data_IF_138633418570
#
_entry.id   IF_138633418570
#
_cell.length_a   1.000
_cell.length_b   1.000
_cell.length_c   1.000
_cell.angle_alpha   90.00
_cell.angle_beta   90.00
_cell.angle_gamma   90.00
#
_symmetry.space_group_name_H-M   'P 1'
#
loop_
_entity.id
_entity.type
_entity.pdbx_description
1 polymer ?
#
# COMPACT_ATOMS: atom_id res chain seq x y z
N UNK A 1 3.53 -13.94 28.56
CA UNK A 1 3.70 -14.44 27.27
C UNK A 1 3.40 -12.86 26.05
N UNK A 2 4.64 -12.40 25.63
CA UNK A 2 4.19 -11.30 24.84
C UNK A 2 4.21 -11.73 23.18
N UNK A 3 3.12 -12.22 22.59
CA UNK A 3 3.53 -12.98 21.73
C UNK A 3 3.98 -11.72 20.08
N UNK A 4 5.53 -11.43 19.94
CA UNK A 4 6.28 -10.93 18.89
C UNK A 4 5.93 -12.10 17.62
N UNK A 5 5.08 -11.06 16.92
CA UNK A 5 4.97 -11.57 15.21
C UNK A 5 5.08 -10.53 15.19
N UNK A 6 6.31 -10.00 14.78
CA UNK A 6 7.15 -9.48 13.39
C UNK A 6 7.07 -10.45 11.94
N UNK A 7 5.87 -10.17 11.18
CA UNK A 7 6.00 -11.27 10.26
C UNK A 7 7.72 -10.91 9.12
N UNK A 8 8.05 -12.12 9.33
CA UNK A 8 9.29 -12.24 8.37
C UNK A 8 9.28 -12.11 7.00
N UNK A 9 10.32 -11.20 7.05
CA UNK A 9 10.58 -10.61 5.45
C UNK A 9 11.04 -11.45 4.47
N UNK A 10 9.94 -12.36 3.94
CA UNK A 10 9.71 -13.32 2.56
C UNK A 10 10.19 -12.50 1.58
N UNK A 11 11.38 -12.52 0.84
CA UNK A 11 12.25 -12.19 0.24
C UNK A 11 11.49 -12.69 -1.69
N UNK A 12 10.18 -12.52 -1.45
CA UNK A 12 8.91 -12.64 -2.85
C UNK A 12 9.24 -10.93 -3.70
N UNK A 13 10.07 -11.28 -4.54
CA UNK A 13 10.11 -10.02 -5.60
C UNK A 13 8.90 -8.95 -6.11
N UNK A 14 8.17 -8.72 -5.03
CA UNK A 14 7.08 -7.84 -4.58
C UNK A 14 7.74 -6.83 -4.89
N UNK A 15 7.43 -5.56 -6.02
CA UNK A 15 7.82 -4.40 -5.90
C UNK A 15 6.75 -3.26 -5.19
N UNK A 16 7.13 -3.82 -3.95
CA UNK A 16 6.70 -2.83 -2.75
C UNK A 16 7.34 -1.21 -3.02
N UNK A 17 6.52 -0.76 -3.09
CA UNK A 17 6.96 0.88 -3.31
C UNK A 17 7.72 1.08 -1.94
N UNK A 18 8.37 2.38 -2.06
CA UNK A 18 8.99 3.08 -1.00
C UNK A 18 7.62 4.15 -0.39
N UNK A 19 7.73 4.41 0.52
CA UNK A 19 6.61 5.95 1.10
C UNK A 19 6.85 6.74 0.01
N UNK A 20 7.97 7.58 -0.40
CA UNK A 20 8.19 8.66 -1.25
C UNK A 20 7.68 8.19 -2.87
N UNK A 21 8.14 7.20 -2.96
CA UNK A 21 7.23 6.62 -4.34
C UNK A 21 5.48 6.42 -4.29
N UNK A 22 4.96 6.40 -3.62
CA UNK A 22 3.69 5.99 -3.22
C UNK A 22 3.35 7.65 -3.29
N UNK A 23 3.54 8.47 -2.29
CA UNK A 23 3.23 10.07 -2.19
C UNK A 23 3.75 10.68 -3.64
N UNK A 24 4.78 10.28 -4.37
CA UNK A 24 4.94 11.11 -5.29
C UNK A 24 4.00 10.84 -6.24
N UNK A 25 3.27 9.37 -6.09
CA UNK A 25 2.06 9.49 -7.75
C UNK A 25 0.95 10.01 -6.74
N UNK A 26 0.47 9.94 -5.89
CA UNK A 26 -0.71 10.59 -5.07
C UNK A 26 -0.43 12.17 -5.75
N UNK A 27 0.88 12.58 -5.22
CA UNK A 27 0.64 14.19 -5.68
C UNK A 27 0.89 14.38 -7.04
N UNK A 28 1.43 13.10 -7.96
CA UNK A 28 0.84 13.21 -9.68
C UNK A 28 -0.61 13.30 -10.36
N UNK A 29 -1.18 12.77 -8.98
CA UNK A 29 -2.57 12.61 -9.56
C UNK A 29 -3.13 13.51 -8.94
N UNK A 30 -2.93 14.77 -7.97
CA UNK A 30 -3.36 15.90 -7.02
C UNK A 30 -4.07 15.66 -6.06
N UNK A 31 -3.55 14.27 -5.86
CA UNK A 31 -3.97 14.28 -4.71
C UNK A 31 -3.19 14.05 -2.95
N UNK A 32 -3.68 14.66 -2.13
CA UNK A 32 -3.40 14.61 -0.74
C UNK A 32 -1.79 13.71 -0.10
N UNK A 33 -0.88 14.24 0.43
CA UNK A 33 0.34 13.39 0.80
C UNK A 33 -0.53 12.45 1.75
N UNK A 34 -1.28 12.98 2.87
CA UNK A 34 -1.97 12.34 4.13
C UNK A 34 -2.70 11.08 3.28
N UNK A 35 -3.43 11.05 2.15
CA UNK A 35 -3.95 9.97 1.66
C UNK A 35 -3.12 8.80 0.95
N UNK A 36 -2.02 9.41 0.80
CA UNK A 36 -0.63 8.41 0.28
C UNK A 36 -0.11 7.71 1.56
N UNK A 37 0.01 8.36 2.67
CA UNK A 37 0.57 7.91 3.86
C UNK A 37 -0.81 6.66 4.69
N UNK A 38 -1.80 7.02 3.72
CA UNK A 38 -2.84 6.57 4.42
C UNK A 38 -3.17 4.87 3.72
N UNK A 39 -2.80 5.09 2.55
CA UNK A 39 -2.69 4.04 1.98
C UNK A 39 -1.30 3.12 2.01
N UNK A 40 -0.72 3.46 2.19
CA UNK A 40 0.57 3.14 2.23
C UNK A 40 0.69 2.29 3.41
N UNK A 41 0.65 2.96 4.56
CA UNK A 41 0.20 2.15 5.87
C UNK A 41 -0.74 0.79 5.95
N UNK A 42 -1.73 1.37 5.32
CA UNK A 42 -2.90 0.43 5.40
C UNK A 42 -2.33 -1.07 4.54
N UNK A 43 -1.87 -0.69 3.18
CA UNK A 43 -1.41 -2.01 2.37
C UNK A 43 -0.32 -2.07 3.24
N UNK A 44 0.43 -1.72 4.11
CA UNK A 44 1.72 -2.24 4.88
C UNK A 44 1.40 -3.22 6.26
N UNK A 45 0.12 -2.77 6.54
CA UNK A 45 -0.27 -3.74 7.53
C UNK A 45 -0.83 -4.99 7.28
N UNK A 46 -1.31 -5.25 5.97
CA UNK A 46 -1.85 -6.04 5.13
C UNK A 46 -0.63 -7.33 4.64
N UNK A 47 0.66 -6.77 5.27
CA UNK A 47 1.61 -6.96 3.97
C UNK A 47 1.09 -6.90 2.71
N UNK A 48 1.12 -6.28 1.93
CA UNK A 48 1.30 -6.07 0.22
C UNK A 48 0.18 -7.07 -0.11
N UNK A 49 -0.90 -7.40 0.28
CA UNK A 49 -1.89 -8.01 0.26
C UNK A 49 -3.83 -7.53 -0.14
N UNK A 50 -4.05 -8.07 -1.19
CA UNK A 50 -5.94 -7.58 -1.42
C UNK A 50 -6.46 -8.39 0.03
N UNK A 51 -7.39 -8.08 0.00
CA UNK A 51 -8.62 -8.44 1.08
C UNK A 51 -8.86 -10.19 1.11
N UNK A 52 -8.46 -10.81 -0.59
CA UNK A 52 -8.34 -12.19 -1.08
C UNK A 52 -7.48 -12.55 -0.25
N UNK A 53 -6.33 -11.74 0.27
CA UNK A 53 -4.82 -12.74 0.56
C UNK A 53 -3.96 -12.96 -0.36
N UNK A 54 -4.49 -12.67 -1.95
CA UNK A 54 -2.94 -12.19 -2.81
C UNK A 54 -2.41 -11.14 -2.77
N UNK A 55 -1.46 -11.62 -3.38
CA UNK A 55 0.05 -10.93 -3.13
C UNK A 55 -0.42 -9.23 -4.23
N UNK A 56 -0.44 -8.44 -3.58
CA UNK A 56 -0.48 -6.99 -4.82
C UNK A 56 0.73 -6.70 -5.80
N UNK A 57 0.68 -7.28 -7.01
CA UNK A 57 1.90 -7.21 -7.65
C UNK A 57 1.68 -5.88 -8.51
N UNK A 58 0.61 -4.98 -8.31
CA UNK A 58 0.28 -3.55 -9.14
C UNK A 58 0.02 -2.65 -8.09
N UNK A 59 0.42 -2.09 -7.14
CA UNK A 59 0.57 -1.32 -6.14
C UNK A 59 -0.57 -0.14 -6.83
N UNK A 60 0.06 0.49 -7.91
CA UNK A 60 -0.68 1.81 -8.70
C UNK A 60 -1.83 1.26 -9.08
N UNK A 61 -2.56 0.38 -9.27
CA UNK A 61 -3.89 -0.23 -9.74
C UNK A 61 -4.59 0.14 -8.27
N UNK A 62 -4.65 -0.63 -7.16
CA UNK A 62 -4.91 -0.15 -5.73
C UNK A 62 -4.93 0.68 -5.28
N UNK A 63 -3.88 2.16 -5.47
CA UNK A 63 -3.95 2.96 -5.85
C UNK A 63 -4.67 3.80 -6.56
N UNK A 64 -5.01 3.48 -7.60
CA UNK A 64 -6.27 3.94 -8.43
C UNK A 64 -7.67 3.69 -8.20
N UNK A 65 -7.76 2.58 -7.55
CA UNK A 65 -9.11 2.30 -6.73
C UNK A 65 -8.94 3.11 -5.41
N UNK A 66 -8.18 2.93 -4.97
CA UNK A 66 -8.32 3.88 -3.23
C UNK A 66 -8.92 5.38 -4.20
N UNK A 67 -8.32 6.33 -4.56
CA UNK A 67 -8.59 7.08 -5.38
C UNK A 67 -9.96 7.46 -5.87
N UNK A 68 -10.47 6.12 -6.32
CA UNK A 68 -11.57 6.49 -7.21
C UNK A 68 -12.72 6.13 -5.51
N UNK A 69 -12.31 5.41 -4.76
CA UNK A 69 -13.27 5.65 -3.48
C UNK A 69 -13.39 6.76 -2.98
N UNK A 70 -12.52 7.83 -2.78
CA UNK A 70 -12.21 8.74 -2.11
C UNK A 70 -13.11 9.66 -2.92
N UNK A 71 -13.66 9.50 -3.95
CA UNK A 71 -14.34 10.57 -4.97
C UNK A 71 -15.83 10.38 -4.82
N UNK A 72 -16.33 8.79 -4.68
CA UNK A 72 -17.17 8.20 -4.69
C UNK A 72 -18.07 7.85 -3.45
#
# INVERSE_FOLDING_TARGET
MKTTIAPKSENLRMNIPGIEQVRSYFSIKDYSIEEADLFFFYYQSLGWRNENGTPLRDWKSAASSWMWNLEN
#
